data_IF_194875238842
#
_entry.id   IF_194875238842
#
_cell.length_a   1.000
_cell.length_b   1.000
_cell.length_c   1.000
_cell.angle_alpha   90.00
_cell.angle_beta   90.00
_cell.angle_gamma   90.00
#
_symmetry.space_group_name_H-M   'P 1'
#
loop_
_entity.id
_entity.type
_entity.pdbx_description
1 polymer ?
#
# COMPACT_ATOMS: atom_id res chain seq x y z
N UNK A 1 -36.96 -43.86 16.60
CA UNK A 1 -38.15 -42.78 17.20
C UNK A 1 -38.26 -41.07 16.57
N UNK A 2 -39.31 -40.94 15.55
CA UNK A 2 -39.42 -39.97 14.90
C UNK A 2 -40.46 -39.30 15.79
N UNK A 3 -39.98 -37.70 15.93
CA UNK A 3 -41.17 -36.93 16.83
C UNK A 3 -40.91 -35.61 15.37
N UNK A 4 -42.39 -35.45 15.28
CA UNK A 4 -42.99 -34.68 13.88
C UNK A 4 -43.35 -33.31 14.33
N UNK A 5 -42.22 -32.97 13.33
CA UNK A 5 -43.03 -31.16 12.66
C UNK A 5 -44.36 -30.67 13.72
N UNK A 6 -44.20 -29.31 13.60
CA UNK A 6 -45.36 -28.40 13.37
C UNK A 6 -44.85 -26.98 12.85
N UNK A 7 -45.37 -26.77 12.00
CA UNK A 7 -45.15 -25.17 10.76
C UNK A 7 -47.19 -24.78 10.90
N UNK A 8 -47.54 -23.71 11.57
CA UNK A 8 -48.58 -23.20 11.07
C UNK A 8 -48.44 -21.63 11.23
N UNK A 9 -48.11 -21.23 9.45
CA UNK A 9 -49.25 -20.38 8.83
C UNK A 9 -50.09 -19.20 9.39
N UNK A 10 -49.52 -18.59 8.78
CA UNK A 10 -50.81 -17.08 8.53
C UNK A 10 -50.45 -16.74 7.52
N UNK A 11 -50.97 -16.23 6.85
CA UNK A 11 -51.17 -15.71 5.48
C UNK A 11 -52.25 -13.94 6.12
N UNK A 12 -52.22 -13.08 5.18
CA UNK A 12 -52.06 -12.27 4.05
C UNK A 12 -52.12 -11.10 3.75
N UNK A 13 -52.04 -10.41 2.36
CA UNK A 13 -52.59 -9.22 2.13
C UNK A 13 -51.71 -7.73 2.19
N UNK A 14 -51.24 -7.45 1.26
CA UNK A 14 -51.67 -6.51 0.08
C UNK A 14 -50.42 -6.24 -0.92
N UNK A 15 -50.99 -6.64 -2.41
CA UNK A 15 -50.59 -6.13 -3.79
C UNK A 15 -51.49 -5.18 -3.77
N UNK A 16 -50.65 -4.21 -4.41
CA UNK A 16 -50.76 -3.05 -5.45
C UNK A 16 -49.86 -2.68 -6.18
N UNK A 17 -50.86 -3.34 -7.34
CA UNK A 17 -49.48 -2.47 -9.11
C UNK A 17 -50.58 -1.48 -9.29
N UNK A 18 -49.29 -0.80 -10.09
CA UNK A 18 -49.65 0.53 -10.57
C UNK A 18 -49.05 0.50 -11.69
N UNK A 19 -49.07 0.30 -12.94
CA UNK A 19 -48.83 0.45 -14.21
C UNK A 19 -49.19 1.82 -14.88
N UNK A 20 -49.03 2.52 -15.73
CA UNK A 20 -49.33 3.49 -16.41
C UNK A 20 -47.85 4.61 -16.27
N UNK A 21 -47.04 5.23 -17.29
CA UNK A 21 -47.85 5.09 -18.85
C UNK A 21 -46.33 5.27 -19.97
N UNK A 22 -46.04 5.02 -20.73
CA UNK A 22 -45.87 4.89 -21.54
C UNK A 22 -45.64 6.13 -22.29
N UNK A 23 -44.88 6.71 -22.73
CA UNK A 23 -44.97 7.89 -24.15
C UNK A 23 -43.96 7.53 -25.43
N UNK A 24 -43.87 7.29 -26.62
CA UNK A 24 -43.57 7.20 -27.78
C UNK A 24 -42.82 8.83 -27.55
N UNK A 25 -41.76 8.92 -28.63
CA UNK A 25 -41.67 9.49 -30.05
C UNK A 25 -40.24 9.01 -30.55
N UNK A 26 -41.21 9.00 -32.18
CA UNK A 26 -40.21 8.65 -33.03
C UNK A 26 -39.33 9.49 -33.63
N UNK A 27 -37.85 8.48 -33.51
CA UNK A 27 -37.39 8.98 -34.91
C UNK A 27 -36.87 10.28 -35.51
N UNK A 28 -34.84 10.47 -35.79
CA UNK A 28 -34.35 10.45 -36.66
C UNK A 28 -33.46 9.96 -36.46
N UNK A 29 -32.92 9.20 -37.99
CA UNK A 29 -31.67 8.80 -38.68
C UNK A 29 -30.59 10.27 -39.07
N UNK A 30 -29.44 9.64 -38.47
CA UNK A 30 -28.40 10.08 -39.60
C UNK A 30 -26.91 9.42 -39.10
N UNK A 31 -26.47 8.10 -39.80
CA UNK A 31 -25.04 8.07 -39.57
C UNK A 31 -24.31 9.31 -40.73
N UNK A 32 -22.90 9.57 -39.70
CA UNK A 32 -22.23 10.16 -40.71
C UNK A 32 -21.04 9.40 -40.65
N UNK A 33 -20.54 8.72 -41.15
CA UNK A 33 -19.25 8.37 -41.83
C UNK A 33 -18.83 9.70 -42.50
N UNK A 34 -17.21 9.86 -41.36
CA UNK A 34 -16.43 10.42 -42.02
C UNK A 34 -15.10 9.72 -42.25
N UNK A 35 -15.27 9.60 -43.68
CA UNK A 35 -13.73 9.41 -44.20
C UNK A 35 -12.44 10.01 -44.08
N UNK A 36 -11.35 8.75 -43.53
CA UNK A 36 -10.17 9.43 -43.30
C UNK A 36 -9.29 9.26 -44.49
N UNK A 37 -8.29 9.76 -45.06
CA UNK A 37 -7.54 9.72 -46.14
C UNK A 37 -6.30 8.83 -45.43
N UNK A 38 -6.13 7.79 -45.91
CA UNK A 38 -4.42 7.45 -46.34
C UNK A 38 -3.16 7.95 -46.58
N UNK A 39 -2.40 8.51 -45.32
CA UNK A 39 -1.53 8.54 -46.27
C UNK A 39 -0.02 7.67 -45.76
N UNK A 40 0.39 7.43 -47.00
CA UNK A 40 1.23 6.47 -47.43
C UNK A 40 2.54 7.19 -47.57
N UNK A 41 3.33 6.94 -46.82
CA UNK A 41 4.93 7.35 -47.49
C UNK A 41 5.93 7.71 -46.50
N UNK A 42 7.20 7.21 -45.79
CA UNK A 42 7.88 7.50 -45.79
C UNK A 42 9.34 6.69 -45.94
N UNK A 43 9.92 6.41 -46.86
CA UNK A 43 11.44 5.79 -46.93
C UNK A 43 12.22 5.94 -46.42
N UNK A 44 12.81 4.49 -45.65
CA UNK A 44 13.99 4.62 -45.21
C UNK A 44 14.90 5.09 -45.97
N UNK A 45 16.26 5.83 -45.44
CA UNK A 45 17.59 5.88 -45.55
C UNK A 45 18.61 5.23 -44.52
N UNK A 46 19.16 4.30 -45.28
CA UNK A 46 20.29 3.28 -44.77
C UNK A 46 21.62 4.41 -44.06
N UNK A 47 21.86 4.51 -42.76
CA UNK A 47 23.16 5.24 -42.71
C UNK A 47 24.15 3.87 -42.69
N UNK A 48 25.26 4.62 -42.96
CA UNK A 48 26.30 4.11 -43.50
C UNK A 48 27.45 3.72 -42.28
N UNK A 49 27.92 2.66 -41.53
CA UNK A 49 28.65 3.13 -40.83
C UNK A 49 29.99 2.67 -40.72
N UNK A 50 31.23 3.94 -40.48
CA UNK A 50 32.65 3.81 -41.11
C UNK A 50 33.02 3.63 -39.96
N UNK A 51 34.26 2.98 -40.21
CA UNK A 51 34.87 1.90 -39.14
C UNK A 51 36.31 2.73 -38.92
N UNK A 52 36.47 3.02 -37.51
CA UNK A 52 37.59 3.77 -37.21
C UNK A 52 38.35 2.95 -36.13
N UNK A 53 39.49 2.13 -37.01
CA UNK A 53 40.50 1.99 -35.83
C UNK A 53 41.60 2.68 -34.97
N UNK A 54 41.13 2.15 -33.68
CA UNK A 54 42.45 3.76 -32.83
C UNK A 54 43.62 2.77 -31.91
N UNK A 55 44.49 3.01 -31.98
CA UNK A 55 46.06 1.85 -31.92
C UNK A 55 45.92 2.03 -30.19
N UNK A 56 46.25 0.76 -29.73
CA UNK A 56 46.45 0.18 -28.08
C UNK A 56 47.94 0.53 -28.32
N UNK A 57 47.81 1.50 -27.06
CA UNK A 57 49.23 2.14 -26.63
C UNK A 57 48.70 1.33 -24.69
N UNK A 58 49.28 0.64 -24.44
CA UNK A 58 49.59 -0.18 -22.91
C UNK A 58 50.68 1.06 -22.10
N UNK A 59 49.61 1.28 -21.18
CA UNK A 59 50.56 2.05 -20.04
C UNK A 59 50.71 1.15 -18.83
N UNK A 60 51.69 1.14 -18.44
CA UNK A 60 51.98 0.53 -16.93
C UNK A 60 51.58 1.30 -15.81
N UNK A 61 51.16 0.76 -15.12
CA UNK A 61 50.84 1.78 -13.77
C UNK A 61 50.90 0.93 -12.25
N UNK A 62 51.82 1.42 -11.70
CA UNK A 62 52.79 0.87 -10.45
C UNK A 62 51.80 0.86 -9.08
N UNK A 63 51.79 -0.54 -9.16
CA UNK A 63 50.99 -1.39 -7.42
C UNK A 63 51.30 -0.81 -6.06
N UNK A 64 50.82 0.58 -5.67
CA UNK A 64 50.43 0.80 -4.71
C UNK A 64 49.91 0.14 -3.46
N UNK A 65 50.11 -0.80 -2.64
CA UNK A 65 49.80 -1.33 -1.70
C UNK A 65 48.74 -0.23 -0.61
N UNK A 66 47.21 -0.03 -0.95
CA UNK A 66 46.69 0.50 0.66
C UNK A 66 46.53 -0.49 1.43
N UNK A 67 46.79 -0.23 2.76
CA UNK A 67 46.12 -1.35 3.89
C UNK A 67 44.95 -0.45 4.23
N UNK A 68 44.07 -1.36 3.75
CA UNK A 68 42.49 -1.76 4.18
C UNK A 68 42.72 -1.43 5.69
N UNK A 69 42.04 -0.11 6.07
CA UNK A 69 41.70 0.49 7.57
C UNK A 69 40.42 0.22 7.35
N UNK A 70 40.18 -1.07 8.60
CA UNK A 70 38.94 -0.98 9.37
C UNK A 70 37.99 0.04 9.66
N UNK A 71 37.15 0.15 9.18
CA UNK A 71 36.18 1.45 9.35
C UNK A 71 34.72 0.74 9.85
N UNK A 72 34.39 0.79 10.53
CA UNK A 72 33.17 0.71 11.30
C UNK A 72 32.07 0.00 10.46
N UNK A 73 31.77 -1.23 11.10
CA UNK A 73 30.69 -1.79 11.64
C UNK A 73 29.67 -1.63 12.57
N UNK A 74 29.60 -0.33 13.22
CA UNK A 74 28.75 0.13 14.02
C UNK A 74 27.46 0.79 13.41
N UNK A 75 27.69 1.44 12.27
CA UNK A 75 26.61 2.28 11.91
C UNK A 75 25.50 1.52 11.11
N UNK A 76 25.34 0.03 10.77
CA UNK A 76 24.51 -0.44 10.15
C UNK A 76 23.85 -0.98 10.93
N UNK A 77 23.91 -1.49 11.81
CA UNK A 77 23.37 -2.46 13.24
C UNK A 77 22.58 -1.32 13.76
N UNK A 78 23.08 -0.39 13.89
CA UNK A 78 21.90 0.86 14.67
C UNK A 78 20.89 0.95 13.47
N UNK A 79 20.97 1.46 12.59
CA UNK A 79 19.57 1.54 11.53
C UNK A 79 18.57 0.43 11.74
N UNK A 80 19.41 -0.79 11.45
CA UNK A 80 17.82 -1.91 11.39
C UNK A 80 17.31 -1.87 12.70
N UNK A 81 17.88 -1.84 13.75
CA UNK A 81 17.13 -1.79 15.20
C UNK A 81 16.01 -0.77 15.44
N UNK A 82 15.88 0.38 15.20
CA UNK A 82 15.44 1.53 14.85
C UNK A 82 14.25 1.33 13.82
N UNK A 83 14.58 0.33 13.05
CA UNK A 83 13.17 -0.06 11.83
C UNK A 83 12.83 -0.96 12.57
N UNK A 84 13.21 -2.26 13.34
CA UNK A 84 12.83 -3.07 14.15
C UNK A 84 11.69 -2.96 15.27
N UNK A 85 12.22 -1.95 15.91
CA UNK A 85 11.37 -1.25 16.90
C UNK A 85 10.27 -0.24 16.49
N UNK A 86 10.19 0.37 15.34
CA UNK A 86 8.98 1.03 14.87
C UNK A 86 8.09 0.22 13.79
N UNK A 87 8.74 -0.66 13.69
CA UNK A 87 8.20 -2.17 12.92
C UNK A 87 6.99 -2.89 14.21
N UNK A 88 7.88 -2.86 15.30
CA UNK A 88 7.05 -3.74 16.38
C UNK A 88 6.16 -2.96 16.95
N UNK A 89 6.20 -1.61 16.92
CA UNK A 89 5.40 -0.40 17.78
C UNK A 89 4.53 -0.62 16.76
N UNK A 90 4.63 -0.64 15.52
CA UNK A 90 3.07 -0.65 14.77
C UNK A 90 2.30 -1.95 15.28
N UNK A 91 2.97 -3.02 15.04
CA UNK A 91 2.62 -4.84 15.23
C UNK A 91 1.68 -4.36 17.15
N UNK A 92 2.14 -3.92 18.04
CA UNK A 92 1.69 -4.09 19.30
C UNK A 92 0.39 -3.14 19.52
N UNK A 93 0.92 -1.93 18.83
CA UNK A 93 -0.30 -1.03 19.12
C UNK A 93 -1.46 -1.61 18.14
N UNK A 94 -1.31 -2.43 16.98
CA UNK A 94 -2.66 -3.32 16.47
C UNK A 94 -3.15 -4.42 17.25
N UNK A 95 -1.93 -5.14 17.71
CA UNK A 95 -2.72 -6.33 18.89
C UNK A 95 -3.24 -5.42 20.13
N UNK A 96 -2.68 -4.43 20.55
CA UNK A 96 -3.17 -3.85 21.69
C UNK A 96 -4.98 -3.59 21.56
N UNK A 97 -5.19 -2.63 20.45
CA UNK A 97 -6.00 -1.77 20.07
C UNK A 97 -7.30 -3.12 19.50
N UNK A 98 -6.87 -4.47 19.31
CA UNK A 98 -7.79 -5.43 18.58
C UNK A 98 -7.97 -6.33 20.43
N UNK A 99 -7.09 -6.55 21.36
CA UNK A 99 -7.43 -6.99 22.53
C UNK A 99 -8.38 -6.02 23.31
N UNK A 100 -8.12 -4.53 23.15
CA UNK A 100 -8.73 -4.17 24.27
C UNK A 100 -10.71 -4.12 23.18
N UNK A 101 -10.55 -4.19 22.18
CA UNK A 101 -11.81 -4.21 21.30
C UNK A 101 -12.59 -5.41 21.30
N UNK A 102 -11.84 -6.40 21.86
CA UNK A 102 -11.89 -8.23 22.05
C UNK A 102 -12.52 -8.22 20.57
N UNK A 103 -12.13 -7.61 19.29
CA UNK A 103 -12.48 -7.30 17.99
C UNK A 103 -11.87 -6.93 17.26
N UNK A 104 -11.43 -7.66 15.97
CA UNK A 104 -10.50 -7.21 15.21
C UNK A 104 -9.69 -8.08 14.58
N UNK A 105 -8.63 -7.98 13.81
CA UNK A 105 -8.00 -8.61 13.12
C UNK A 105 -6.12 -8.28 12.81
N UNK A 106 -5.39 -8.65 14.17
CA UNK A 106 -4.25 -8.75 14.08
C UNK A 106 -3.16 -9.58 13.06
N UNK A 107 -3.54 -10.44 12.56
CA UNK A 107 -2.71 -11.10 11.56
C UNK A 107 -1.84 -10.16 10.27
N UNK A 108 -3.20 -9.45 9.94
CA UNK A 108 -2.42 -8.70 8.30
C UNK A 108 -1.05 -7.46 8.90
N UNK A 109 -1.79 -6.88 9.90
CA UNK A 109 -1.12 -5.78 10.68
C UNK A 109 0.13 -6.23 11.15
N UNK A 110 0.29 -7.53 11.89
CA UNK A 110 1.59 -7.84 12.16
C UNK A 110 2.65 -8.94 11.44
N UNK A 111 1.69 -9.26 9.91
CA UNK A 111 2.52 -9.82 8.88
C UNK A 111 3.15 -7.96 7.93
N UNK A 112 2.16 -7.61 7.59
CA UNK A 112 2.80 -6.22 6.87
C UNK A 112 3.32 -4.92 7.80
N UNK A 113 3.84 -5.02 8.69
CA UNK A 113 3.78 -3.77 9.64
C UNK A 113 5.36 -3.36 8.59
N UNK A 114 6.04 -4.49 8.44
CA UNK A 114 7.66 -3.72 7.66
C UNK A 114 7.11 -3.13 6.41
N UNK A 115 6.19 -3.26 5.58
CA UNK A 115 5.90 -2.77 4.27
C UNK A 115 5.25 -1.43 4.72
N UNK A 116 4.37 -1.65 5.37
CA UNK A 116 3.76 -0.20 6.39
C UNK A 116 4.41 1.01 6.50
N UNK A 117 5.60 0.44 7.31
CA UNK A 117 6.87 1.33 7.91
C UNK A 117 7.07 1.87 6.67
N UNK A 118 7.90 1.29 6.08
CA UNK A 118 8.52 2.07 4.61
C UNK A 118 7.55 2.84 4.19
N UNK A 119 6.54 2.67 3.40
CA UNK A 119 5.50 3.37 2.94
C UNK A 119 5.55 4.71 3.48
N UNK A 120 5.10 4.71 4.90
CA UNK A 120 4.78 6.23 5.72
C UNK A 120 6.33 6.38 6.12
N UNK A 121 7.05 5.77 6.57
CA UNK A 121 8.30 6.40 6.89
C UNK A 121 9.07 7.17 5.79
N UNK A 122 9.38 6.12 5.01
CA UNK A 122 10.13 6.63 3.86
C UNK A 122 9.84 6.61 2.55
N UNK A 123 8.67 6.79 1.96
CA UNK A 123 8.24 6.68 0.70
C UNK A 123 7.45 7.69 -0.15
N UNK A 124 6.48 7.55 1.21
CA UNK A 124 4.99 8.23 0.49
C UNK A 124 5.27 9.71 0.91
N UNK A 125 4.98 10.53 -0.21
CA UNK A 125 4.54 11.94 0.44
C UNK A 125 3.64 12.34 0.28
N UNK A 126 3.09 13.02 2.41
CA UNK A 126 2.40 13.48 2.36
C UNK A 126 2.32 14.28 3.62
N UNK A 127 1.59 15.38 4.17
CA UNK A 127 1.57 16.48 5.14
C UNK A 127 0.36 15.60 5.81
N UNK A 128 0.63 15.44 7.40
CA UNK A 128 -0.30 14.61 8.20
C UNK A 128 -1.02 15.47 9.34
N UNK A 129 -0.76 16.87 9.17
CA UNK A 129 -1.64 18.11 9.69
C UNK A 129 -2.30 18.86 7.76
N UNK A 130 -1.98 18.54 7.08
CA UNK A 130 -3.06 18.80 5.70
C UNK A 130 -3.24 17.28 5.44
N UNK A 131 -4.26 16.45 5.77
CA UNK A 131 -4.71 15.49 5.00
C UNK A 131 -5.40 15.55 3.02
N UNK A 132 -5.89 16.88 3.05
CA UNK A 132 -6.39 17.53 1.91
C UNK A 132 -5.44 17.77 1.07
N UNK A 133 -4.09 18.02 1.25
CA UNK A 133 -3.41 18.70 0.30
C UNK A 133 -3.25 17.80 -1.07
N UNK A 134 -3.60 18.50 -1.74
CA UNK A 134 -3.87 17.91 -3.16
C UNK A 134 -2.82 16.83 -4.04
N UNK A 135 -1.49 17.23 -3.65
CA UNK A 135 -0.63 16.21 -4.76
C UNK A 135 0.23 15.19 -3.66
N UNK A 136 -0.37 15.39 -2.50
CA UNK A 136 0.21 14.05 -1.86
C UNK A 136 0.29 12.78 -2.53
N UNK A 137 1.03 12.09 -2.00
CA UNK A 137 0.63 10.42 -2.87
C UNK A 137 -0.44 9.78 -1.69
N UNK A 138 -1.43 9.04 -2.46
CA UNK A 138 -2.57 8.77 -2.10
C UNK A 138 -2.17 6.67 -1.22
N UNK A 139 -3.04 6.18 -0.39
CA UNK A 139 -3.05 4.85 0.29
C UNK A 139 -4.44 4.38 0.50
N UNK A 140 -4.73 3.60 -0.23
CA UNK A 140 -5.20 2.20 0.15
C UNK A 140 -5.50 0.88 0.27
N UNK A 141 -5.61 0.58 1.76
CA UNK A 141 -5.53 -0.50 2.43
C UNK A 141 -7.31 -1.14 1.59
N UNK A 142 -6.68 -1.86 0.36
CA UNK A 142 -7.58 -2.80 0.05
C UNK A 142 -8.27 -3.82 0.84
N UNK A 143 -7.50 -4.69 1.43
CA UNK A 143 -7.98 -5.35 2.47
C UNK A 143 -7.83 -4.87 3.58
N UNK A 144 -9.11 -4.44 4.23
CA UNK A 144 -9.81 -3.58 4.56
C UNK A 144 -9.82 -4.00 6.23
N UNK A 145 -10.18 -5.25 6.80
CA UNK A 145 -9.83 -5.66 7.73
C UNK A 145 -8.87 -5.47 8.24
N UNK A 146 -8.00 -5.30 7.68
CA UNK A 146 -6.26 -4.66 8.35
C UNK A 146 -6.26 -3.34 8.84
N UNK A 147 -7.35 -3.00 8.92
CA UNK A 147 -7.40 -1.56 9.27
C UNK A 147 -6.59 -0.98 10.41
N UNK A 148 -6.54 -1.72 11.66
CA UNK A 148 -5.17 -1.14 12.86
C UNK A 148 -4.04 -1.24 11.65
N UNK A 149 -3.61 -2.16 11.17
CA UNK A 149 -2.18 -1.48 10.21
C UNK A 149 -2.12 0.52 10.07
N UNK A 150 -3.73 0.34 9.58
CA UNK A 150 -3.59 1.92 8.77
C UNK A 150 -3.60 2.85 10.17
N UNK A 151 -4.34 2.80 11.03
CA UNK A 151 -4.67 3.72 11.85
C UNK A 151 -3.17 3.67 12.60
N UNK A 152 -2.11 2.53 12.95
CA UNK A 152 -1.18 2.92 14.05
C UNK A 152 -0.16 3.64 13.09
N UNK A 153 -0.24 3.59 11.76
CA UNK A 153 1.02 4.39 10.57
C UNK A 153 0.30 5.85 10.37
N UNK A 154 -1.06 5.97 10.51
CA UNK A 154 -1.50 7.39 10.80
C UNK A 154 -0.96 8.31 12.23
N UNK A 155 -1.35 7.45 13.20
CA UNK A 155 -1.22 7.88 14.72
C UNK A 155 0.58 8.10 14.54
N UNK A 156 1.19 7.15 14.35
CA UNK A 156 2.62 7.72 14.41
C UNK A 156 2.86 8.73 12.88
N UNK A 157 2.35 9.09 12.00
CA UNK A 157 2.98 9.58 11.55
C UNK A 157 1.81 11.08 11.45
N UNK A 158 1.67 11.34 12.82
CA UNK A 158 0.78 12.29 13.52
C UNK A 158 -0.30 12.86 13.30
N UNK A 159 -0.86 12.23 12.48
CA UNK A 159 -2.72 12.88 11.97
C UNK A 159 -3.30 12.97 13.46
N UNK A 160 -3.64 14.35 13.03
CA UNK A 160 -4.57 14.48 14.45
C UNK A 160 -5.88 13.96 14.08
N UNK A 161 -6.06 12.98 13.66
CA UNK A 161 -7.39 12.14 13.21
C UNK A 161 -7.28 11.37 14.33
N UNK A 162 -6.33 10.50 14.21
CA UNK A 162 -5.95 9.52 15.18
C UNK A 162 -4.61 9.42 16.02
N UNK A 163 -5.31 9.82 17.45
CA UNK A 163 -4.51 9.65 18.75
C UNK A 163 -4.82 8.71 19.36
N UNK A 164 -3.28 8.70 20.71
CA UNK A 164 -3.70 7.17 21.21
C UNK A 164 -4.97 6.72 21.89
N UNK A 165 -5.63 7.72 22.32
CA UNK A 165 -7.40 7.57 22.69
C UNK A 165 -7.79 7.17 21.47
N UNK A 166 -8.19 7.63 20.42
CA UNK A 166 -8.52 6.94 19.46
C UNK A 166 -8.17 5.15 19.38
N UNK A 167 -7.21 5.04 18.73
CA UNK A 167 -6.93 3.54 18.77
C UNK A 167 -7.31 2.73 20.23
N UNK A 168 -7.47 3.40 21.19
CA UNK A 168 -7.90 2.75 22.80
C UNK A 168 -9.05 2.66 22.60
N UNK A 169 -9.63 3.65 21.47
CA UNK A 169 -11.32 3.34 21.03
C UNK A 169 -11.93 2.67 20.10
N UNK A 170 -10.97 2.10 19.31
CA UNK A 170 -11.08 0.94 17.99
C UNK A 170 -12.04 0.20 18.24
N UNK A 171 -13.01 0.36 17.22
CA UNK A 171 -14.38 -0.37 17.20
C UNK A 171 -15.50 0.09 18.29
N UNK A 172 -15.46 1.05 18.94
CA UNK A 172 -16.16 1.36 19.48
C UNK A 172 -17.17 2.70 19.15
N UNK A 173 -18.27 2.45 19.58
CA UNK A 173 -19.48 3.41 19.48
C UNK A 173 -18.96 4.91 18.57
N UNK A 174 -19.24 5.56 17.50
CA UNK A 174 -18.03 7.14 17.31
C UNK A 174 -17.41 7.54 17.33
N UNK A 175 -16.90 5.95 17.55
CA UNK A 175 -14.71 6.14 17.52
C UNK A 175 -14.47 6.85 15.89
N UNK A 176 -13.29 7.35 15.93
CA UNK A 176 -12.77 7.75 14.67
C UNK A 176 -11.79 6.47 14.28
N UNK A 177 -11.74 5.55 14.78
CA UNK A 177 -11.16 4.26 14.70
C UNK A 177 -12.13 2.58 14.10
N UNK A 178 -12.80 2.78 12.81
CA UNK A 178 -14.12 2.08 12.89
C UNK A 178 -13.68 0.63 12.63
N UNK A 179 -14.55 -0.19 12.47
CA UNK A 179 -13.48 -1.70 12.20
C UNK A 179 -13.31 -2.16 10.85
N UNK A 180 -13.67 -1.34 9.87
CA UNK A 180 -12.97 -1.27 8.77
C UNK A 180 -12.73 0.48 8.07
N UNK A 181 -12.04 0.46 7.68
CA UNK A 181 -11.48 2.08 7.45
C UNK A 181 -12.68 2.57 6.59
N UNK A 182 -12.65 3.76 7.02
CA UNK A 182 -13.78 5.29 6.57
C UNK A 182 -13.40 6.25 6.40
N UNK A 183 -13.96 6.88 4.94
CA UNK A 183 -13.31 8.30 4.82
C UNK A 183 -14.01 9.44 4.97
N UNK A 184 -15.05 8.60 5.35
CA UNK A 184 -15.94 9.99 5.63
C UNK A 184 -16.34 10.34 7.19
N UNK A 185 -15.37 9.30 8.00
CA UNK A 185 -14.79 9.51 9.54
C UNK A 185 -13.65 9.90 10.12
N UNK A 186 -12.51 9.11 9.27
CA UNK A 186 -11.12 9.15 9.57
C UNK A 186 -10.55 10.26 8.46
N UNK A 187 -10.13 11.36 8.91
CA UNK A 187 -9.02 11.80 8.02
C UNK A 187 -8.01 11.18 7.56
N UNK A 188 -7.18 11.36 6.39
CA UNK A 188 -5.41 10.54 6.12
C UNK A 188 -6.23 8.93 5.35
N UNK A 189 -8.04 8.21 5.82
CA UNK A 189 -8.23 7.49 5.56
C UNK A 189 -8.53 8.14 3.75
N UNK A 190 -8.35 7.36 2.67
CA UNK A 190 -8.44 8.08 1.27
C UNK A 190 -10.01 7.12 0.88
N UNK A 191 -9.98 6.46 1.20
CA UNK A 191 -11.49 5.38 0.60
C UNK A 191 -12.09 4.46 1.42
N UNK A 192 -13.18 4.30 1.56
CA UNK A 192 -14.00 3.11 2.01
C UNK A 192 -13.27 1.86 1.81
N UNK A 193 -11.88 1.61 1.75
CA UNK A 193 -11.60 0.64 1.15
C UNK A 193 -11.93 -0.22 -0.82
N UNK A 194 -11.36 -1.12 -0.55
CA UNK A 194 -11.04 -1.78 -2.54
C UNK A 194 -10.26 -1.42 -3.25
N UNK A 195 -9.46 -2.42 -3.65
CA UNK A 195 -8.48 -2.28 -4.93
C UNK A 195 -8.69 -1.59 -6.14
N UNK A 196 -9.91 -1.59 -6.58
CA UNK A 196 -10.71 -0.71 -7.62
C UNK A 196 -10.60 0.90 -7.74
N UNK A 197 -10.52 0.83 -6.47
CA UNK A 197 -10.74 2.68 -6.04
C UNK A 197 -9.06 2.81 -6.05
N UNK A 198 -7.94 2.41 -5.80
CA UNK A 198 -6.95 2.95 -5.96
C UNK A 198 -6.63 2.77 -7.97
N UNK A 199 -6.89 2.26 -8.79
CA UNK A 199 -7.03 2.05 -9.81
C UNK A 199 -7.83 3.15 -10.57
N UNK A 200 -8.76 3.49 -9.70
CA UNK A 200 -9.47 5.11 -9.72
C UNK A 200 -8.83 6.42 -9.69
N UNK A 201 -8.31 6.23 -8.49
CA UNK A 201 -7.08 7.15 -8.15
C UNK A 201 -6.23 7.73 -9.05
N UNK A 202 -4.89 6.60 -9.26
CA UNK A 202 -3.99 6.65 -10.49
C UNK A 202 -4.67 7.27 -12.07
N UNK A 203 -5.76 6.73 -12.39
CA UNK A 203 -6.53 6.65 -13.54
C UNK A 203 -6.64 8.87 -13.00
N UNK A 204 -7.21 9.09 -12.33
CA UNK A 204 -7.32 11.08 -12.01
C UNK A 204 -6.22 11.26 -11.93
N UNK A 205 -5.15 10.91 -11.31
CA UNK A 205 -3.56 11.54 -11.15
C UNK A 205 -3.14 11.74 -12.75
N UNK A 206 -3.70 10.63 -13.35
CA UNK A 206 -2.56 10.40 -14.58
C UNK A 206 -3.51 11.64 -15.84
N UNK A 207 -5.05 11.73 -15.59
CA UNK A 207 -5.98 12.64 -16.71
C UNK A 207 -5.54 13.93 -15.87
N UNK A 208 -5.59 14.43 -14.63
CA UNK A 208 -4.92 16.09 -14.18
C UNK A 208 -3.96 16.59 -14.74
N UNK A 209 -2.64 15.42 -14.38
CA UNK A 209 -1.06 15.66 -14.97
C UNK A 209 -1.13 16.02 -16.37
N UNK A 210 -2.14 15.01 -16.98
CA UNK A 210 -2.10 15.16 -18.81
C UNK A 210 -2.87 16.40 -19.11
N UNK A 211 -3.64 17.21 -18.11
CA UNK A 211 -4.40 18.32 -18.64
C UNK A 211 -3.77 19.31 -18.10
N UNK A 212 -3.20 19.50 -17.27
CA UNK A 212 -2.76 20.79 -16.23
C UNK A 212 -1.41 20.74 -16.76
N UNK A 213 -0.62 19.72 -16.35
CA UNK A 213 1.06 19.75 -16.13
C UNK A 213 1.88 20.38 -17.64
N UNK A 214 2.41 21.15 -17.42
CA UNK A 214 3.42 22.24 -18.45
C UNK A 214 4.82 21.60 -18.93
N UNK A 215 5.56 21.38 -19.57
CA UNK A 215 6.86 20.86 -19.87
C UNK A 215 7.64 21.73 -18.52
N UNK A 216 7.53 22.85 -17.86
CA UNK A 216 8.22 23.59 -17.39
C UNK A 216 7.37 23.31 -15.61
N UNK A 217 6.51 22.86 -15.15
CA UNK A 217 5.86 22.75 -14.36
C UNK A 217 4.60 21.23 -14.04
N UNK A 218 5.26 20.61 -13.04
CA UNK A 218 4.27 19.73 -12.72
C UNK A 218 3.64 19.40 -11.42
N UNK A 219 2.05 20.20 -11.43
CA UNK A 219 1.62 20.15 -10.41
C UNK A 219 0.33 19.28 -9.80
N UNK A 220 0.31 18.05 -10.86
CA UNK A 220 -0.40 16.92 -10.94
C UNK A 220 1.29 16.30 -10.80
N UNK A 221 1.58 15.81 -9.75
CA UNK A 221 2.68 14.27 -9.78
C UNK A 221 3.04 13.63 -8.39
N UNK A 222 1.69 12.62 -8.14
CA UNK A 222 1.85 11.29 -7.13
C UNK A 222 1.68 10.40 -7.10
N UNK A 223 2.22 9.26 -6.44
CA UNK A 223 1.83 8.11 -6.87
C UNK A 223 0.49 7.24 -6.17
N UNK A 224 -0.21 6.48 -5.99
CA UNK A 224 -1.18 5.93 -5.48
C UNK A 224 -0.68 4.12 -5.14
N UNK A 225 -0.67 4.21 -3.92
CA UNK A 225 -0.15 2.52 -3.36
C UNK A 225 -1.66 2.00 -3.26
N UNK A 226 -1.42 0.68 -2.94
CA UNK A 226 -2.42 -0.25 -2.89
C UNK A 226 -1.72 -1.59 -1.91
N UNK A 227 -2.06 -0.85 -0.81
CA UNK A 227 -2.00 -3.07 -0.23
C UNK A 227 -3.34 -3.88 0.15
N UNK A 228 -2.92 -5.01 -0.33
CA UNK A 228 -4.30 -6.06 -0.92
C UNK A 228 -3.84 -7.51 -0.54
N UNK A 229 -4.53 -8.14 0.01
CA UNK A 229 -4.06 -9.67 0.51
C UNK A 229 -4.55 -10.57 -0.89
N UNK A 230 -4.94 -12.00 -0.53
CA UNK A 230 -5.80 -13.13 -1.27
C UNK A 230 -7.04 -12.65 -1.22
N UNK A 231 -8.10 -12.26 -0.03
CA UNK A 231 -9.49 -12.27 -0.65
C UNK A 231 -9.35 -10.99 -1.78
N UNK A 232 -8.78 -10.05 -2.22
CA UNK A 232 -8.62 -9.52 -2.81
C UNK A 232 -8.52 -9.59 -4.50
N UNK A 233 -7.51 -10.64 -4.16
CA UNK A 233 -6.98 -11.57 -5.90
C UNK A 233 -7.98 -12.22 -6.02
N UNK A 234 -9.01 -12.84 -4.88
CA UNK A 234 -9.72 -13.87 -5.61
C UNK A 234 -11.39 -12.96 -6.48
N UNK A 235 -11.29 -11.97 -6.03
CA UNK A 235 -12.68 -10.98 -6.47
C UNK A 235 -12.61 -10.75 -8.06
N UNK A 236 -13.15 -10.95 -8.82
CA UNK A 236 -13.31 -10.74 -10.04
C UNK A 236 -13.29 -9.30 -10.57
N UNK A 237 -14.15 -8.72 -9.58
CA UNK A 237 -13.81 -6.76 -9.55
C UNK A 237 -12.61 -6.59 -10.21
N UNK A 238 -11.65 -7.28 -8.79
CA UNK A 238 -10.29 -6.58 -8.74
C UNK A 238 -9.47 -6.68 -10.13
N UNK A 239 -9.67 -8.32 -10.79
CA UNK A 239 -9.29 -8.84 -11.71
C UNK A 239 -9.57 -8.02 -13.29
N UNK A 240 -10.71 -7.29 -13.44
CA UNK A 240 -11.25 -6.56 -13.96
C UNK A 240 -10.87 -4.92 -14.24
N UNK A 241 -10.59 -4.22 -12.92
CA UNK A 241 -9.65 -3.29 -12.40
C UNK A 241 -7.96 -3.15 -13.10
N UNK A 242 -7.70 -4.37 -12.67
CA UNK A 242 -6.28 -4.60 -13.09
C UNK A 242 -6.10 -5.09 -14.43
N UNK A 243 -6.93 -5.09 -15.30
CA UNK A 243 -6.76 -5.24 -16.91
C UNK A 243 -6.96 -3.95 -17.29
N UNK A 244 -7.63 -3.04 -17.06
CA UNK A 244 -8.02 -1.37 -17.33
C UNK A 244 -6.98 -0.82 -16.74
N UNK A 245 -6.20 -0.58 -15.59
CA UNK A 245 -4.82 -0.08 -14.69
C UNK A 245 -3.93 -0.66 -16.08
N UNK A 246 -4.03 -1.63 -16.64
CA UNK A 246 -2.38 -1.89 -17.58
C UNK A 246 -2.99 -1.57 -18.87
N UNK A 247 -3.58 -1.76 -19.38
CA UNK A 247 -4.75 -1.26 -20.33
C UNK A 247 -4.32 0.14 -20.47
N UNK A 248 -4.15 1.54 -19.35
CA UNK A 248 -4.14 2.57 -19.67
C UNK A 248 -2.65 2.38 -19.41
N UNK A 249 -1.69 2.02 -18.87
CA UNK A 249 -0.49 1.79 -18.65
C UNK A 249 -0.32 2.94 -17.56
N UNK A 250 -0.35 2.77 -16.25
CA UNK A 250 -0.72 3.31 -14.98
C UNK A 250 0.43 3.48 -14.40
N UNK A 251 1.28 3.87 -14.96
CA UNK A 251 2.93 3.59 -13.95
C UNK A 251 3.00 4.47 -12.73
N UNK A 252 2.06 5.28 -11.98
CA UNK A 252 2.40 5.36 -10.64
C UNK A 252 1.25 4.73 -10.20
N UNK A 253 0.99 3.93 -9.73
CA UNK A 253 0.10 2.75 -9.72
C UNK A 253 0.77 1.88 -8.76
N UNK A 254 0.90 1.55 -7.72
CA UNK A 254 1.74 0.48 -6.91
C UNK A 254 1.16 -0.18 -5.91
N UNK A 255 0.68 -1.72 -6.61
CA UNK A 255 0.30 -2.62 -5.59
C UNK A 255 1.00 -3.40 -4.54
N UNK A 256 0.61 -3.76 -3.06
CA UNK A 256 1.47 -4.27 -2.39
C UNK A 256 1.20 -5.74 -2.51
N UNK A 257 0.99 -6.90 -2.93
CA UNK A 257 0.17 -8.38 -2.53
C UNK A 257 0.87 -8.51 -0.93
N UNK A 258 -0.05 -8.63 -0.28
CA UNK A 258 0.49 -9.45 1.54
C UNK A 258 0.04 -11.54 0.82
N UNK A 259 1.21 -11.73 0.50
CA UNK A 259 1.27 -13.28 -0.13
C UNK A 259 1.66 -14.08 1.28
N UNK A 260 0.45 -14.30 2.09
CA UNK A 260 0.45 -15.09 3.18
C UNK A 260 -0.01 -16.34 3.18
N UNK A 261 -0.41 -16.46 2.02
CA UNK A 261 -0.79 -18.29 1.64
C UNK A 261 -2.14 -18.53 2.79
N UNK A 262 -3.11 -17.17 3.75
CA UNK A 262 -4.06 -17.58 4.44
C UNK A 262 -5.07 -16.91 4.08
N UNK A 263 -5.98 -17.20 4.36
CA UNK A 263 -7.64 -16.62 4.18
C UNK A 263 -8.21 -17.22 5.44
N UNK A 264 -9.88 -16.65 5.55
CA UNK A 264 -10.78 -17.10 6.36
C UNK A 264 -11.10 -18.35 7.29
N UNK A 265 -10.87 -19.50 6.05
CA UNK A 265 -11.12 -20.53 5.67
C UNK A 265 -10.25 -21.23 6.51
N UNK A 266 -8.30 -21.23 6.27
CA UNK A 266 -7.74 -21.96 6.01
C UNK A 266 -6.42 -21.20 5.08
N UNK A 267 -5.43 -22.17 4.65
CA UNK A 267 -4.69 -22.41 3.90
C UNK A 267 -4.81 -21.92 2.30
N UNK A 268 -4.98 -20.93 1.97
CA UNK A 268 -5.11 -20.51 0.55
C UNK A 268 -5.21 -21.93 -0.48
N UNK A 269 -4.83 -22.48 -0.43
CA UNK A 269 -4.62 -23.77 -1.48
C UNK A 269 -5.79 -24.44 -1.16
N UNK A 270 -7.22 -24.44 -0.74
CA UNK A 270 -8.64 -24.95 -0.27
C UNK A 270 -8.99 -24.41 -1.34
N UNK A 271 -8.59 -23.27 -1.90
CA UNK A 271 -9.77 -22.42 -2.35
C UNK A 271 -8.77 -21.82 -4.12
N UNK A 272 -7.71 -21.58 -3.58
CA UNK A 272 -6.89 -20.11 -4.57
C UNK A 272 -5.42 -21.21 -4.66
N UNK A 273 -5.21 -21.48 -6.25
CA UNK A 273 -3.88 -22.19 -6.54
C UNK A 273 -3.59 -21.83 -7.40
N UNK A 274 -3.93 -20.55 -8.36
CA UNK A 274 -3.38 -20.22 -9.33
C UNK A 274 -1.94 -19.00 -9.28
N UNK A 275 -1.43 -19.06 -10.54
CA UNK A 275 -0.33 -18.26 -9.99
C UNK A 275 -0.65 -16.73 -10.48
N UNK A 276 -1.09 -15.87 -9.34
CA UNK A 276 -1.06 -14.27 -9.36
C UNK A 276 0.03 -14.00 -10.66
N UNK A 277 1.61 -14.73 -10.13
CA UNK A 277 2.46 -13.44 -10.91
C UNK A 277 1.81 -13.55 -12.75
N UNK A 278 2.05 -14.85 -12.87
CA UNK A 278 1.07 -15.09 -14.43
C UNK A 278 -0.02 -14.12 -14.99
N UNK A 279 -0.85 -14.16 -13.57
CA UNK A 279 -2.00 -13.61 -14.35
C UNK A 279 -1.64 -12.00 -14.35
N UNK A 280 -1.13 -11.45 -13.65
CA UNK A 280 -0.70 -9.92 -13.54
C UNK A 280 0.14 -9.88 -14.70
N UNK A 281 1.36 -10.06 -15.03
CA UNK A 281 1.91 -10.44 -16.37
C UNK A 281 1.11 -10.46 -17.56
N UNK A 282 -0.29 -11.38 -17.50
CA UNK A 282 -0.86 -11.57 -18.74
C UNK A 282 -1.84 -10.55 -19.01
N UNK A 283 -2.46 -9.32 -17.59
CA UNK A 283 -2.83 -8.69 -17.72
C UNK A 283 -1.95 -7.05 -18.09
N UNK A 284 -0.68 -7.01 -18.22
CA UNK A 284 0.52 -6.00 -18.54
C UNK A 284 1.07 -5.57 -17.50
N UNK A 285 0.84 -5.48 -16.34
CA UNK A 285 1.89 -5.38 -15.26
C UNK A 285 2.95 -5.64 -15.20
N UNK A 286 4.10 -4.64 -14.62
CA UNK A 286 5.20 -5.32 -14.13
C UNK A 286 5.20 -6.14 -12.56
N UNK A 287 5.53 -7.07 -12.47
CA UNK A 287 6.06 -8.22 -11.38
C UNK A 287 7.24 -7.88 -10.47
N UNK A 288 7.14 -8.13 -9.24
CA UNK A 288 8.62 -7.83 -8.42
C UNK A 288 8.16 -8.42 -7.56
N UNK A 289 8.64 -10.25 -6.84
CA UNK A 289 8.45 -10.70 -5.74
C UNK A 289 10.20 -10.79 -4.39
N UNK A 290 9.36 -10.16 -3.43
CA UNK A 290 10.00 -9.53 -2.33
C UNK A 290 9.97 -11.23 -1.67
N UNK A 291 10.64 -12.28 -1.79
CA UNK A 291 10.57 -13.41 -0.56
C UNK A 291 10.15 -13.39 0.82
N UNK A 292 11.09 -12.10 1.11
CA UNK A 292 11.01 -12.01 2.85
C UNK A 292 10.69 -10.73 3.12
N UNK A 293 9.05 -10.61 3.20
CA UNK A 293 8.54 -9.53 3.81
C UNK A 293 8.45 -8.82 4.97
N UNK A 294 8.66 -9.99 6.20
CA UNK A 294 8.75 -9.78 7.38
C UNK A 294 9.99 -9.04 7.67
N UNK A 295 11.09 -9.29 7.43
CA UNK A 295 12.45 -8.77 8.10
C UNK A 295 13.29 -8.43 6.68
N UNK A 296 12.85 -8.43 5.54
CA UNK A 296 13.90 -7.87 4.27
C UNK A 296 13.02 -6.26 4.12
N UNK A 297 13.71 -5.46 4.60
CA UNK A 297 13.76 -4.17 4.85
C UNK A 297 14.06 -3.79 3.22
N UNK A 298 15.28 -4.39 3.06
CA UNK A 298 15.73 -3.38 1.72
C UNK A 298 15.54 -4.03 0.82
N UNK A 299 14.78 -5.39 0.36
CA UNK A 299 14.20 -6.20 -0.56
C UNK A 299 12.81 -5.07 -1.04
N UNK A 300 12.37 -4.48 -0.09
CA UNK A 300 10.67 -3.94 0.20
C UNK A 300 11.58 -2.80 -0.68
N UNK A 301 12.57 -1.92 0.23
CA UNK A 301 12.98 -0.83 -0.15
C UNK A 301 13.60 -0.64 -2.00
N UNK A 302 14.17 -1.53 -2.50
CA UNK A 302 14.48 -1.85 -3.79
C UNK A 302 13.55 -2.78 -4.59
N UNK A 303 12.26 -3.08 -4.05
CA UNK A 303 11.43 -3.25 -5.25
C UNK A 303 10.90 -1.88 -5.28
N UNK A 304 10.67 -1.27 -4.29
CA UNK A 304 9.48 0.72 -4.09
C UNK A 304 10.32 1.07 -5.62
N UNK A 305 11.60 0.87 -5.14
CA UNK A 305 12.90 2.02 -6.04
C UNK A 305 12.64 1.16 -7.76
N UNK A 306 12.63 0.26 -7.55
CA UNK A 306 12.32 -0.45 -9.06
C UNK A 306 10.82 -0.28 -9.59
N UNK A 307 9.94 -0.11 -8.77
CA UNK A 307 8.60 -0.02 -9.44
C UNK A 307 8.44 1.60 -9.70
N UNK A 308 8.90 2.59 -8.87
CA UNK A 308 8.97 3.38 -9.26
C UNK A 308 9.89 4.05 -10.51
N UNK A 309 10.34 3.03 -11.02
CA UNK A 309 11.31 3.49 -12.40
C UNK A 309 10.76 3.24 -13.64
N UNK A 310 9.58 2.19 -13.19
CA UNK A 310 9.16 1.71 -14.33
C UNK A 310 7.46 2.61 -14.57
N UNK A 311 7.87 3.00 -15.60
CA UNK A 311 6.54 4.33 -16.05
C UNK A 311 5.25 4.13 -16.82
N UNK A 312 5.61 2.68 -17.83
CA UNK A 312 4.79 2.80 -18.16
C UNK A 312 3.79 1.49 -18.63
N UNK A 313 4.10 1.15 -17.15
CA UNK A 313 3.04 0.11 -16.65
C UNK A 313 2.55 -0.01 -15.14
N UNK A 314 1.75 -0.33 -14.46
CA UNK A 314 1.36 -0.05 -13.04
C UNK A 314 2.22 -1.50 -12.56
N UNK A 315 2.65 -1.19 -11.37
CA UNK A 315 3.43 -2.73 -10.94
C UNK A 315 2.67 -3.21 -9.43
N UNK A 316 2.42 -4.67 -9.64
CA UNK A 316 2.43 -5.75 -8.48
C UNK A 316 3.59 -5.75 -8.01
N UNK A 317 4.08 -5.55 -6.55
CA UNK A 317 5.18 -6.01 -5.35
C UNK A 317 4.44 -7.32 -4.92
N UNK A 318 4.44 -8.70 -5.31
CA UNK A 318 4.56 -9.48 -4.25
C UNK A 318 5.23 -9.40 -3.24
N UNK A 319 4.76 -9.73 -2.29
CA UNK A 319 5.43 -9.52 -0.77
C UNK A 319 5.13 -10.75 0.27
N UNK A 320 5.60 -11.71 0.46
CA UNK A 320 5.33 -13.15 0.91
C UNK A 320 5.84 -12.52 2.68
N UNK A 321 4.99 -12.84 3.18
CA UNK A 321 4.87 -12.60 4.55
C UNK A 321 4.31 -13.93 5.22
N UNK A 322 4.45 -13.61 6.70
CA UNK A 322 3.84 -14.56 7.78
C UNK A 322 2.88 -13.92 8.47
N UNK A 323 1.54 -14.08 8.32
CA UNK A 323 0.72 -13.88 8.91
C UNK A 323 0.79 -14.35 10.61
N UNK A 324 -0.05 -12.90 11.24
CA UNK A 324 0.54 -12.83 13.07
C UNK A 324 1.93 -13.51 12.97
N UNK A 325 2.82 -12.46 12.02
CA UNK A 325 4.26 -12.60 12.57
C UNK A 325 4.09 -12.24 14.08
N UNK A 326 5.38 -13.47 14.72
CA UNK A 326 5.92 -12.86 16.05
C UNK A 326 5.01 -13.62 16.86
N UNK A 327 3.31 -14.14 16.82
CA UNK A 327 3.25 -14.76 17.82
C UNK A 327 3.52 -16.34 17.36
N UNK A 328 4.24 -16.96 18.50
CA UNK A 328 4.80 -18.54 18.52
C UNK A 328 3.80 -19.01 18.44
N UNK A 329 2.40 -19.56 19.05
CA UNK A 329 1.20 -20.07 18.99
C UNK A 329 0.34 -19.89 17.66
N UNK A 330 0.29 -18.90 17.05
CA UNK A 330 -0.66 -18.57 16.26
C UNK A 330 -0.06 -17.94 14.75
N UNK A 331 1.26 -17.46 14.52
CA UNK A 331 1.90 -17.12 13.50
C UNK A 331 1.43 -18.53 12.53
N UNK A 332 1.22 -18.08 10.99
CA UNK A 332 0.68 -19.08 9.76
C UNK A 332 -0.41 -19.83 10.02
N UNK A 333 -1.22 -19.24 10.58
CA UNK A 333 -2.54 -19.81 11.04
C UNK A 333 -3.64 -18.99 10.75
N UNK A 334 -4.87 -19.65 10.13
CA UNK A 334 -6.86 -19.12 10.14
C UNK A 334 -6.64 -18.36 11.31
N UNK A 335 -6.76 -19.21 12.38
CA UNK A 335 -6.87 -18.64 13.59
C UNK A 335 -6.31 -16.78 14.27
N UNK A 336 -5.31 -16.41 13.34
CA UNK A 336 -4.72 -15.55 13.71
C UNK A 336 -5.81 -13.87 12.43
N UNK A 337 -6.65 -14.47 11.61
CA UNK A 337 -6.97 -13.95 10.77
C UNK A 337 -7.85 -13.20 11.58
N UNK A 338 -8.66 -13.38 11.65
CA UNK A 338 -10.30 -12.83 12.32
C UNK A 338 -10.85 -12.32 13.79
N UNK A 339 -9.61 -12.92 14.74
CA UNK A 339 -9.64 -12.81 16.16
C UNK A 339 -8.69 -12.28 17.05
N UNK A 340 -9.14 -11.85 17.99
CA UNK A 340 -7.80 -11.18 19.04
C UNK A 340 -7.04 -12.58 19.50
N UNK A 341 -5.56 -12.21 19.82
CA UNK A 341 -4.66 -13.27 20.16
C UNK A 341 -5.12 -13.80 21.47
N UNK A 342 -5.37 -12.51 22.62
CA UNK A 342 -6.18 -13.20 23.97
C UNK A 342 -4.69 -13.59 24.51
N UNK A 343 -4.83 -12.72 26.05
CA UNK A 343 -3.99 -12.59 26.59
C UNK A 343 -2.64 -12.71 27.14
N UNK A 344 -2.48 -14.43 26.87
CA UNK A 344 -1.68 -14.92 26.90
C UNK A 344 -0.77 -14.91 25.65
N UNK A 345 -1.24 -14.98 24.66
CA UNK A 345 -0.43 -15.24 23.79
C UNK A 345 -0.08 -13.50 23.16
N UNK A 346 -0.95 -12.94 23.75
CA UNK A 346 -0.39 -11.46 23.45
C UNK A 346 1.00 -11.68 24.83
N UNK A 347 1.21 -11.77 25.72
CA UNK A 347 2.80 -12.01 26.57
C UNK A 347 3.52 -12.76 25.81
N UNK A 348 3.34 -13.74 25.27
CA UNK A 348 4.06 -14.82 24.59
C UNK A 348 4.73 -13.84 23.19
N UNK A 349 4.42 -13.17 22.41
CA UNK A 349 4.39 -12.59 21.30
C UNK A 349 5.07 -11.36 21.72
N UNK A 350 5.37 -11.03 22.76
CA UNK A 350 5.59 -9.69 23.66
C UNK A 350 7.27 -10.19 23.81
N UNK A 351 7.19 -10.90 24.65
CA UNK A 351 8.38 -11.95 25.01
C UNK A 351 9.50 -12.31 23.42
N UNK A 352 8.40 -13.38 22.66
CA UNK A 352 9.11 -13.48 21.28
C UNK A 352 9.58 -12.51 20.40
N UNK A 353 8.80 -11.51 20.60
CA UNK A 353 9.22 -10.23 20.13
C UNK A 353 10.43 -9.43 20.96
N UNK A 354 10.64 -9.77 21.43
CA UNK A 354 11.48 -8.75 23.07
C UNK A 354 11.38 -7.48 23.06
N UNK A 355 9.92 -7.24 23.47
CA UNK A 355 9.01 -5.95 23.50
C UNK A 355 8.63 -5.91 24.72
N UNK A 356 9.62 -4.93 25.45
CA UNK A 356 9.08 -4.76 27.26
C UNK A 356 7.94 -3.71 27.59
N UNK A 357 7.45 -3.13 26.63
CA UNK A 357 6.70 -2.18 26.77
C UNK A 357 4.95 -2.22 27.20
N UNK A 358 4.23 -1.89 27.68
CA UNK A 358 3.33 -1.63 28.26
C UNK A 358 2.11 -1.49 27.25
N UNK A 359 1.02 -2.05 26.98
CA UNK A 359 -0.21 -1.86 26.30
C UNK A 359 0.21 -0.22 25.82
N UNK A 360 0.22 -0.20 24.34
CA UNK A 360 -0.57 1.16 23.82
C UNK A 360 0.90 2.64 23.49
N UNK A 361 2.27 1.46 24.55
CA UNK A 361 3.43 2.35 24.13
C UNK A 361 3.67 2.91 23.03
N UNK A 362 4.34 3.94 23.02
CA UNK A 362 4.94 4.31 21.43
C UNK A 362 6.56 4.41 22.07
N UNK A 363 7.74 3.95 22.07
CA UNK A 363 8.97 4.67 22.41
C UNK A 363 9.23 5.46 21.67
N UNK A 364 10.29 6.42 22.18
CA UNK A 364 10.68 7.88 22.04
C UNK A 364 11.33 7.90 20.70
N UNK A 365 12.30 7.14 20.82
CA UNK A 365 13.11 6.45 19.20
C UNK A 365 12.35 6.22 18.14
N UNK A 366 11.19 5.68 18.16
CA UNK A 366 10.12 4.85 17.06
C UNK A 366 9.59 6.56 16.23
N UNK A 367 9.63 7.34 16.93
CA UNK A 367 8.92 8.57 16.54
C UNK A 367 9.63 9.41 16.02
N UNK A 368 11.42 8.91 16.40
CA UNK A 368 12.36 10.36 15.69
C UNK A 368 12.45 10.23 13.79
N UNK A 369 11.91 11.01 13.22
CA UNK A 369 11.75 10.69 11.35
C UNK A 369 13.13 10.63 11.80
N UNK A 370 14.02 9.80 10.10
CA UNK A 370 15.27 9.81 9.97
C UNK A 370 15.72 10.77 9.57
N UNK A 371 16.63 11.14 9.79
CA UNK A 371 17.82 12.32 9.27
C UNK A 371 17.37 12.75 7.58
N UNK A 372 16.86 13.94 7.70
CA UNK A 372 16.07 14.11 6.43
C UNK A 372 17.11 14.14 5.42
N UNK A 373 16.70 12.65 4.44
CA UNK A 373 17.13 12.15 3.47
C UNK A 373 16.93 13.59 2.47
N UNK A 374 17.95 14.35 1.96
CA UNK A 374 17.50 15.40 1.44
C UNK A 374 15.90 15.84 0.57
N UNK A 375 15.21 16.37 1.23
CA UNK A 375 14.46 17.34 0.64
C UNK A 375 14.77 17.86 -0.36
N UNK A 376 14.95 17.35 -1.56
CA UNK A 376 15.12 18.17 -3.18
C UNK A 376 13.58 18.66 -3.24
N UNK A 377 13.25 19.73 -2.53
CA UNK A 377 12.42 20.90 -2.82
C UNK A 377 13.34 21.69 -3.40
N UNK A 378 13.41 21.84 -4.52
CA UNK A 378 12.98 23.24 -5.48
C UNK A 378 13.94 24.10 -4.57
N UNK A 379 14.65 24.83 -4.70
CA UNK A 379 15.00 26.14 -4.43
C UNK A 379 15.51 26.67 -5.77
N UNK A 380 14.09 27.97 -5.96
CA UNK A 380 14.52 28.73 -7.12
C UNK A 380 15.53 29.63 -6.59
N UNK A 381 16.11 30.33 -7.42
CA UNK A 381 17.56 30.92 -7.10
C UNK A 381 17.48 31.78 -6.21
N UNK A 382 18.21 32.11 -4.94
CA UNK A 382 18.86 33.49 -4.80
C UNK A 382 18.15 34.08 -3.62
N UNK A 383 17.16 33.36 -2.23
CA UNK A 383 17.50 34.11 -0.78
C UNK A 383 18.03 33.30 0.08
N UNK A 384 18.89 34.10 0.94
CA UNK A 384 19.14 34.05 2.07
C UNK A 384 18.45 33.01 2.99
N UNK A 385 19.14 31.75 4.03
CA UNK A 385 18.35 31.04 5.12
C UNK A 385 18.29 32.29 5.78
N UNK A 386 16.73 31.62 6.32
CA UNK A 386 16.63 31.68 7.92
C UNK A 386 16.98 30.74 9.01
N UNK A 387 17.40 31.16 10.31
CA UNK A 387 17.93 30.05 10.97
C UNK A 387 16.25 29.21 11.88
N UNK A 388 16.76 27.87 12.22
CA UNK A 388 15.90 27.07 12.29
C UNK A 388 15.37 27.51 14.07
N UNK A 389 13.96 27.26 14.17
CA UNK A 389 13.49 27.13 15.20
C UNK A 389 13.53 26.03 16.18
N UNK A 390 13.93 26.13 16.98
CA UNK A 390 13.74 24.91 17.84
C UNK A 390 12.50 25.04 19.00
N UNK A 391 11.41 23.93 18.56
CA UNK A 391 10.39 24.14 19.82
C UNK A 391 11.02 23.74 20.65
N UNK A 392 10.57 24.68 21.67
CA UNK A 392 10.39 24.51 23.15
C UNK A 392 9.20 23.70 23.72
N UNK A 393 9.09 22.93 24.70
CA UNK A 393 8.04 21.89 25.66
C UNK A 393 7.10 23.05 26.35
N UNK A 394 5.88 22.58 25.92
CA UNK A 394 5.13 23.15 26.96
C UNK A 394 4.22 22.30 26.75
#
# INVERSE_FOLDING_TARGET
MASTSSLTLSQALLARAVSHNAIDHLRDSRVSLVSLPAFSGLKSTTCTATRATTTSRRRRVSSRKVRAAAVETLDATTDTSLVEMSVNTIRFLAIDAVEKANSGHPGLPMGCAPMGHILYDEVMRYNPKNPYWFNRDRFVLSAGHGCMLQYALLHLAGYDSVKEEDLKSFRQWGSRTPGHPENFETPGVEVTTGYCNGVGLALAEKHLAARYNKPDNEIVDHYTYVILGDGCQMEGISNEACSLAAHWGLGKLIAFYDDNHISIDGDTEIAFTEDVDKRFEGLGWHVIWVKNGNTGYDEIRAAIKEAKAVKDKPTMIKVTTTIGYGSPNKANSYSVHGSALGAKEVDATRQNLGWPYEPFHVPEDALEPPPPQLVQLLKPNGMPSLPSMRRSTV
#
